data_IF_134101217712
#
_entry.id   IF_134101217712
#
_cell.length_a   1.000
_cell.length_b   1.000
_cell.length_c   1.000
_cell.angle_alpha   90.00
_cell.angle_beta   90.00
_cell.angle_gamma   90.00
#
_symmetry.space_group_name_H-M   'P 1'
#
loop_
_entity.id
_entity.type
_entity.pdbx_description
1 polymer ?
#
# COMPACT_ATOMS: atom_id res chain seq x y z
N UNK A 1 -21.49 3.12 -50.05
CA UNK A 1 -20.57 3.63 -48.97
C UNK A 1 -21.11 2.71 -47.71
N UNK A 2 -19.94 1.40 -47.42
CA UNK A 2 -19.92 0.92 -46.58
C UNK A 2 -19.10 1.15 -45.17
N UNK A 3 -19.53 1.84 -44.03
CA UNK A 3 -18.94 1.83 -43.14
C UNK A 3 -18.93 1.15 -42.05
N UNK A 4 -17.63 -0.57 -42.01
CA UNK A 4 -17.75 -1.34 -41.10
C UNK A 4 -17.21 -0.62 -39.98
N UNK A 5 -17.59 -0.72 -38.61
CA UNK A 5 -17.52 -0.46 -37.32
C UNK A 5 -16.64 -1.36 -36.70
N UNK A 6 -15.36 -1.47 -37.04
CA UNK A 6 -14.58 -2.41 -35.58
C UNK A 6 -15.08 -2.29 -33.81
N UNK A 7 -15.33 -3.40 -33.74
CA UNK A 7 -15.72 -3.59 -32.35
C UNK A 7 -14.43 -3.79 -31.45
N UNK A 8 -14.11 -3.03 -30.90
CA UNK A 8 -12.96 -2.91 -30.04
C UNK A 8 -12.84 -3.93 -28.78
N UNK A 9 -12.14 -4.74 -29.48
CA UNK A 9 -12.57 -6.48 -27.93
C UNK A 9 -11.91 -6.10 -27.33
N UNK A 10 -12.47 -5.95 -26.12
CA UNK A 10 -11.99 -6.19 -24.87
C UNK A 10 -11.88 -7.30 -24.30
N UNK A 11 -10.10 -7.63 -23.91
CA UNK A 11 -10.22 -9.09 -23.67
C UNK A 11 -11.54 -9.85 -22.62
N UNK A 12 -11.48 -10.81 -22.85
CA UNK A 12 -12.44 -11.78 -21.77
C UNK A 12 -11.72 -11.75 -20.48
N UNK A 13 -12.85 -11.35 -19.92
CA UNK A 13 -12.72 -11.92 -18.08
C UNK A 13 -12.60 -13.16 -18.03
N UNK A 14 -11.72 -13.40 -17.62
CA UNK A 14 -11.10 -15.15 -17.43
C UNK A 14 -12.64 -16.41 -16.38
N UNK A 15 -13.30 -16.89 -16.71
CA UNK A 15 -14.20 -17.74 -16.24
C UNK A 15 -13.67 -18.65 -15.10
N UNK A 16 -14.47 -18.58 -14.63
CA UNK A 16 -14.62 -19.94 -13.36
C UNK A 16 -14.02 -21.51 -13.92
N UNK A 17 -14.27 -21.28 -15.20
CA UNK A 17 -13.67 -22.67 -15.80
C UNK A 17 -11.88 -22.83 -15.99
N UNK A 18 -11.71 -21.45 -16.21
CA UNK A 18 -9.90 -21.29 -16.71
C UNK A 18 -9.73 -21.46 -15.09
N UNK A 19 -10.12 -21.45 -13.85
CA UNK A 19 -9.09 -21.65 -12.42
C UNK A 19 -8.89 -23.08 -12.20
N UNK A 20 -9.74 -24.14 -13.23
CA UNK A 20 -9.65 -25.31 -12.56
C UNK A 20 -8.31 -26.39 -13.41
N UNK A 21 -7.64 -25.24 -14.07
CA UNK A 21 -6.31 -25.69 -15.07
C UNK A 21 -4.73 -25.33 -14.10
N UNK A 22 -4.95 -24.98 -13.31
CA UNK A 22 -4.13 -24.14 -12.67
C UNK A 22 -3.56 -24.73 -11.79
N UNK A 23 -2.33 -25.36 -11.63
CA UNK A 23 -1.25 -26.25 -10.87
C UNK A 23 -0.91 -25.49 -9.64
N UNK A 24 -2.00 -24.76 -8.88
CA UNK A 24 -1.71 -24.19 -7.96
C UNK A 24 -1.79 -24.87 -6.60
N UNK A 25 -0.76 -25.52 -5.67
CA UNK A 25 -1.18 -26.04 -4.15
C UNK A 25 -1.54 -25.24 -3.47
N UNK A 26 -2.02 -25.43 -2.22
CA UNK A 26 -2.66 -24.63 -0.90
C UNK A 26 -1.86 -23.53 -0.62
N UNK A 27 -0.59 -23.77 -0.63
CA UNK A 27 0.29 -22.68 0.07
C UNK A 27 0.52 -21.42 -1.17
N UNK A 28 0.35 -21.65 -2.57
CA UNK A 28 -0.01 -20.47 -3.47
C UNK A 28 -1.40 -20.12 -3.73
N UNK A 29 -2.13 -20.26 -2.94
CA UNK A 29 -3.56 -19.86 -2.67
C UNK A 29 -3.47 -19.48 -1.22
N UNK A 30 -2.63 -19.46 -0.38
CA UNK A 30 -2.62 -18.87 0.83
C UNK A 30 -1.77 -17.56 0.98
N UNK A 31 -0.57 -17.76 -0.18
CA UNK A 31 -0.09 -16.51 -0.34
C UNK A 31 -1.59 -15.27 -1.41
N UNK A 32 -1.85 -15.58 -1.98
CA UNK A 32 -2.98 -14.92 -2.45
C UNK A 32 -3.51 -14.56 -1.80
N UNK A 33 -4.04 -15.37 -0.84
CA UNK A 33 -5.40 -15.12 0.24
C UNK A 33 -4.61 -13.84 1.28
N UNK A 34 -3.67 -14.07 1.36
CA UNK A 34 -2.57 -12.85 2.31
C UNK A 34 -2.52 -11.87 1.92
N UNK A 35 -2.33 -11.95 0.25
CA UNK A 35 -2.13 -10.64 -0.60
C UNK A 35 -3.83 -9.66 -0.63
N UNK A 36 -5.22 -10.90 -0.76
CA UNK A 36 -6.19 -10.10 -0.87
C UNK A 36 -6.73 -10.26 0.39
N UNK A 37 -6.59 -10.72 1.37
CA UNK A 37 -7.14 -9.83 3.07
C UNK A 37 -6.58 -8.77 3.26
N UNK A 38 -5.04 -8.56 2.72
CA UNK A 38 -4.43 -7.26 3.13
C UNK A 38 -5.55 -5.74 1.88
N UNK A 39 -5.40 -6.52 0.83
CA UNK A 39 -6.47 -5.44 0.18
C UNK A 39 -4.91 -4.88 -1.05
N UNK A 40 -3.75 -5.42 -0.99
CA UNK A 40 -3.06 -5.20 -1.77
C UNK A 40 -3.32 -5.39 -3.16
N UNK A 41 -2.79 -4.15 -3.95
CA UNK A 41 -2.85 -3.98 -5.59
C UNK A 41 -1.73 -4.25 -5.67
N UNK A 42 -0.21 -3.67 -5.00
CA UNK A 42 0.99 -3.66 -5.45
C UNK A 42 1.60 -4.30 -4.04
N UNK A 43 2.54 -5.05 -4.15
CA UNK A 43 3.53 -5.75 -2.89
C UNK A 43 5.27 -5.62 -3.55
N UNK A 44 5.95 -5.52 -2.06
CA UNK A 44 7.25 -6.14 -2.52
C UNK A 44 7.28 -7.49 -1.98
N UNK A 45 8.32 -8.27 -2.35
CA UNK A 45 8.84 -9.52 -2.22
C UNK A 45 9.49 -9.80 -0.43
N UNK A 46 9.77 -8.84 -0.09
CA UNK A 46 10.20 -8.56 1.04
C UNK A 46 9.32 -7.98 1.94
N UNK A 47 8.34 -7.44 1.48
CA UNK A 47 7.25 -7.25 2.31
C UNK A 47 5.96 -8.20 2.64
N UNK A 48 5.86 -8.71 1.60
CA UNK A 48 4.89 -10.48 1.73
C UNK A 48 5.76 -11.42 2.51
N UNK A 49 7.40 -11.70 2.19
CA UNK A 49 7.67 -12.35 2.71
C UNK A 49 7.49 -12.39 4.73
N UNK A 50 7.40 -11.26 4.65
CA UNK A 50 7.00 -10.49 6.24
C UNK A 50 5.91 -11.14 6.84
N UNK A 51 4.55 -10.34 5.67
CA UNK A 51 3.28 -11.00 6.05
C UNK A 51 2.87 -12.20 6.22
N UNK A 52 3.96 -13.42 5.21
CA UNK A 52 3.59 -14.54 5.27
C UNK A 52 4.51 -15.58 6.31
N UNK A 53 5.46 -15.14 6.54
CA UNK A 53 6.29 -15.79 7.79
C UNK A 53 6.85 -17.00 6.91
N UNK A 54 7.29 -16.31 5.73
CA UNK A 54 7.66 -17.94 4.42
C UNK A 54 9.48 -18.19 4.47
N UNK A 55 10.09 -18.94 4.18
CA UNK A 55 11.31 -18.76 3.77
C UNK A 55 11.68 -17.99 2.25
N UNK A 56 12.94 -17.68 2.09
CA UNK A 56 12.77 -16.63 1.26
C UNK A 56 12.93 -17.79 0.01
N UNK A 57 13.52 -18.64 -0.12
CA UNK A 57 13.60 -19.99 -1.15
C UNK A 57 12.37 -20.22 -1.75
N UNK A 58 11.24 -20.59 -0.16
CA UNK A 58 9.77 -20.90 -0.52
C UNK A 58 9.15 -19.83 -0.89
N UNK A 59 9.18 -18.40 -0.74
CA UNK A 59 8.36 -17.53 -1.19
C UNK A 59 8.77 -17.49 -2.93
N UNK A 60 10.15 -17.16 -2.83
CA UNK A 60 10.44 -17.12 -4.42
C UNK A 60 9.68 -17.97 -5.49
N UNK A 61 9.82 -19.67 -5.29
CA UNK A 61 8.99 -20.46 -6.04
C UNK A 61 7.74 -20.46 -6.08
N UNK A 62 7.40 -19.73 -5.15
CA UNK A 62 5.82 -19.45 -5.14
C UNK A 62 5.26 -18.30 -6.28
N UNK A 63 5.94 -17.40 -5.67
CA UNK A 63 5.70 -16.32 -6.61
C UNK A 63 6.06 -16.08 -8.25
N UNK A 64 7.00 -17.01 -8.70
CA UNK A 64 7.67 -17.20 -9.56
C UNK A 64 6.73 -17.94 -10.63
N UNK A 65 6.14 -19.37 -9.77
CA UNK A 65 4.56 -19.51 -10.30
C UNK A 65 3.42 -18.70 -10.70
N UNK A 66 3.37 -18.06 -9.37
CA UNK A 66 2.08 -17.37 -9.54
C UNK A 66 2.61 -16.30 -10.76
N UNK A 67 3.46 -15.91 -11.12
CA UNK A 67 3.65 -15.17 -12.38
C UNK A 67 3.50 -15.59 -13.35
N UNK A 68 3.93 -16.93 -13.51
CA UNK A 68 3.91 -17.88 -14.74
C UNK A 68 2.59 -18.05 -15.30
N UNK A 69 1.54 -18.64 -14.49
CA UNK A 69 0.42 -19.26 -13.75
C UNK A 69 -0.49 -17.81 -14.14
N UNK A 70 0.12 -16.28 -13.97
CA UNK A 70 -0.96 -14.85 -14.37
C UNK A 70 -1.47 -14.59 -13.35
N UNK A 71 -1.44 -15.07 -12.15
CA UNK A 71 -1.95 -14.43 -10.71
C UNK A 71 -1.41 -12.91 -10.43
N UNK A 72 -0.30 -12.98 -10.52
CA UNK A 72 0.57 -11.92 -10.42
C UNK A 72 1.31 -11.53 -11.40
N UNK A 73 1.36 -10.02 -11.61
CA UNK A 73 2.08 -9.47 -12.69
C UNK A 73 3.91 -8.85 -12.24
N UNK A 74 4.83 -8.82 -12.37
CA UNK A 74 5.96 -8.19 -12.09
C UNK A 74 6.01 -6.44 -12.42
N UNK A 75 6.11 -5.56 -11.78
CA UNK A 75 5.94 -4.61 -11.99
C UNK A 75 7.07 -3.50 -11.64
N UNK A 76 7.79 -2.32 -11.88
CA UNK A 76 8.96 -2.12 -11.39
C UNK A 76 8.88 -1.68 -9.96
N UNK A 77 8.07 -1.41 -9.33
CA UNK A 77 7.23 -1.42 -7.49
C UNK A 77 7.43 -2.26 -7.02
N UNK A 78 7.45 -3.94 -7.80
CA UNK A 78 6.98 -5.32 -7.12
C UNK A 78 6.59 -5.94 -7.74
N UNK A 79 5.37 -6.60 -7.10
CA UNK A 79 4.23 -7.76 -7.99
C UNK A 79 3.18 -7.02 -7.75
N UNK A 80 2.35 -7.16 -9.18
CA UNK A 80 0.95 -6.70 -8.80
C UNK A 80 -0.19 -7.51 -8.91
N UNK A 81 -1.18 -7.61 -7.90
CA UNK A 81 -2.28 -8.88 -8.00
C UNK A 81 -3.24 -8.52 -9.29
N UNK A 82 -3.52 -10.07 -10.13
CA UNK A 82 -4.34 -9.40 -11.31
C UNK A 82 -5.33 -10.15 -10.92
N UNK A 83 -6.29 -9.64 -11.69
CA UNK A 83 -7.95 -9.89 -11.48
C UNK A 83 -8.23 -11.65 -11.32
N UNK A 84 -7.23 -12.39 -12.08
CA UNK A 84 -7.33 -13.98 -12.33
C UNK A 84 -6.91 -13.93 -10.31
N UNK A 85 -5.77 -13.76 -10.20
CA UNK A 85 -5.68 -13.92 -8.96
C UNK A 85 -6.61 -13.34 -7.69
N UNK A 86 -7.08 -12.20 -7.67
CA UNK A 86 -8.40 -12.06 -7.14
C UNK A 86 -9.18 -12.86 -6.86
N UNK A 87 -9.81 -13.25 -8.04
CA UNK A 87 -11.01 -14.78 -7.74
C UNK A 87 -10.65 -16.14 -7.10
N UNK A 88 -9.35 -16.45 -7.08
CA UNK A 88 -9.12 -17.17 -6.21
C UNK A 88 -9.08 -17.28 -4.91
N UNK A 89 -8.68 -16.05 -4.37
CA UNK A 89 -9.13 -15.79 -3.19
C UNK A 89 -10.65 -16.07 -2.12
N UNK A 90 -10.81 -16.45 -1.50
CA UNK A 90 -11.86 -17.12 -0.97
C UNK A 90 -12.42 -16.00 -0.13
N UNK A 91 -13.71 -15.33 -0.58
CA UNK A 91 -13.89 -13.75 0.85
C UNK A 91 -13.87 -14.91 2.31
N UNK A 92 -13.16 -14.12 3.07
CA UNK A 92 -12.91 -14.54 4.16
C UNK A 92 -13.76 -13.35 5.16
N UNK A 93 -14.41 -13.72 5.70
CA UNK A 93 -15.09 -12.34 6.89
C UNK A 93 -14.44 -11.80 7.91
N UNK A 94 -15.22 -10.41 7.76
CA UNK A 94 -14.81 -9.13 8.58
C UNK A 94 -13.21 -8.81 8.28
N UNK A 95 -13.07 -7.88 8.05
CA UNK A 95 -11.78 -6.77 7.93
C UNK A 95 -11.28 -6.95 9.68
N UNK A 96 -9.82 -7.36 9.64
CA UNK A 96 -9.80 -6.98 10.93
C UNK A 96 -9.88 -5.83 12.04
N UNK A 97 -9.79 -5.09 12.76
CA UNK A 97 -10.23 -4.10 13.40
C UNK A 97 -8.94 -3.36 13.61
N UNK A 98 -9.24 -2.03 12.83
CA UNK A 98 -7.92 -1.32 12.68
C UNK A 98 -8.71 0.23 13.67
N UNK A 99 -7.18 0.60 14.50
CA UNK A 99 -7.49 1.22 15.46
C UNK A 99 -7.11 2.80 14.55
N UNK A 100 -7.62 3.61 14.35
CA UNK A 100 -7.44 4.86 14.06
C UNK A 100 -6.37 5.76 15.14
N UNK A 101 -5.23 6.18 14.20
CA UNK A 101 -4.39 6.85 14.73
C UNK A 101 -4.44 8.49 15.40
N UNK A 102 -4.29 8.75 13.25
CA UNK A 102 -4.16 10.29 12.90
C UNK A 102 -5.19 10.08 12.01
N UNK A 103 -5.68 11.64 12.65
CA UNK A 103 -6.96 11.77 11.30
C UNK A 103 -6.06 13.07 10.83
N UNK A 104 -6.10 13.71 9.78
CA UNK A 104 -5.92 15.12 9.50
C UNK A 104 -6.60 15.46 8.25
N UNK A 105 -6.85 16.54 7.95
CA UNK A 105 -7.15 17.30 6.88
C UNK A 105 -5.49 17.92 5.60
N UNK A 106 -5.60 17.28 4.83
CA UNK A 106 -4.63 17.71 3.87
C UNK A 106 -5.09 19.41 3.26
N UNK A 107 -4.17 19.92 3.35
CA UNK A 107 -3.79 21.50 2.77
C UNK A 107 -4.60 21.15 0.82
N UNK A 108 -5.56 22.31 0.55
CA UNK A 108 -5.92 22.04 -0.63
C UNK A 108 -5.05 21.95 -1.93
N UNK A 109 -3.81 22.97 -1.76
CA UNK A 109 -2.79 23.20 -2.36
C UNK A 109 -1.26 21.95 -2.79
N UNK A 110 -1.59 20.95 -2.24
CA UNK A 110 -0.87 19.31 -2.11
C UNK A 110 -1.24 18.52 -2.94
N UNK A 111 0.01 18.45 -3.40
CA UNK A 111 0.07 17.20 -4.73
C UNK A 111 0.53 16.26 -3.72
N UNK A 112 -1.19 15.54 -3.73
CA UNK A 112 -0.91 13.94 -3.04
C UNK A 112 -0.09 12.88 -3.54
N UNK A 113 -0.11 12.76 -5.20
CA UNK A 113 0.81 11.84 -5.82
C UNK A 113 2.36 12.00 -5.67
N UNK A 114 2.73 13.50 -4.94
CA UNK A 114 4.27 14.26 -4.80
C UNK A 114 4.70 13.18 -3.34
N UNK A 115 3.61 13.12 -2.54
CA UNK A 115 3.36 12.15 -1.12
C UNK A 115 4.32 11.15 -1.14
N UNK A 116 2.96 10.43 -1.76
CA UNK A 116 2.53 9.12 -2.18
C UNK A 116 4.10 8.46 -2.90
N UNK A 117 4.88 9.20 -3.96
CA UNK A 117 6.23 9.45 -4.55
C UNK A 117 7.31 9.18 -3.58
N UNK A 118 7.06 9.78 -2.89
CA UNK A 118 7.96 10.22 -1.62
C UNK A 118 7.70 8.80 -0.29
N UNK A 119 7.01 7.84 -0.21
CA UNK A 119 6.35 7.17 1.22
C UNK A 119 6.63 5.86 0.03
N UNK A 120 6.68 5.50 -0.98
CA UNK A 120 6.28 4.48 -1.67
C UNK A 120 8.15 3.67 -2.03
N UNK A 121 8.35 2.42 -1.28
CA UNK A 121 9.33 1.65 -1.08
C UNK A 121 10.02 2.06 0.00
N UNK A 122 9.77 3.38 1.18
CA UNK A 122 10.51 3.79 1.88
C UNK A 122 10.24 2.82 3.68
N UNK A 123 11.10 2.74 4.60
CA UNK A 123 11.45 2.21 5.56
C UNK A 123 11.17 3.61 6.63
N UNK A 124 10.48 3.48 7.49
CA UNK A 124 9.85 3.92 8.94
C UNK A 124 10.56 3.65 10.08
N UNK A 125 11.99 3.99 10.56
CA UNK A 125 11.67 3.08 11.81
C UNK A 125 11.76 1.54 11.89
N UNK A 126 11.27 1.28 12.35
CA UNK A 126 10.72 -0.51 12.49
C UNK A 126 9.69 -0.57 11.24
N UNK A 127 9.06 0.24 10.87
CA UNK A 127 8.20 0.13 9.98
C UNK A 127 9.44 -0.71 8.64
N UNK A 128 8.90 -1.65 7.63
CA UNK A 128 8.84 -1.95 6.93
C UNK A 128 7.96 -2.13 5.61
N UNK A 129 8.70 -1.28 4.42
CA UNK A 129 7.43 -1.40 3.34
C UNK A 129 7.26 -2.40 3.01
N UNK A 130 5.97 -2.73 3.09
CA UNK A 130 4.64 -4.01 2.78
C UNK A 130 4.50 -4.01 1.00
N UNK A 131 3.82 -2.51 0.64
CA UNK A 131 3.24 -2.41 -0.88
C UNK A 131 1.77 -1.08 -0.60
N UNK A 132 0.97 -1.19 -1.54
CA UNK A 132 -0.49 -0.43 -1.25
C UNK A 132 -1.26 -0.87 -1.70
N UNK A 133 -2.39 -0.39 -1.35
CA UNK A 133 -3.68 -0.65 -2.12
C UNK A 133 -4.15 0.46 -3.40
N UNK A 134 -4.99 0.53 -4.43
CA UNK A 134 -5.56 1.63 -4.92
C UNK A 134 -6.57 1.10 -5.16
N UNK A 135 -7.52 1.91 -4.72
CA UNK A 135 -9.23 1.75 -5.20
C UNK A 135 -9.76 3.06 -5.65
N UNK A 136 -10.73 3.28 -6.38
CA UNK A 136 -11.48 4.82 -6.17
C UNK A 136 -11.56 5.25 -5.23
N UNK A 137 -11.69 5.26 -3.88
CA UNK A 137 -11.49 5.92 -2.79
C UNK A 137 -10.50 6.57 -2.08
N UNK A 138 -9.02 6.29 -3.22
CA UNK A 138 -7.66 6.67 -2.67
C UNK A 138 -6.63 5.81 -2.75
N UNK A 139 -5.84 6.01 -1.87
CA UNK A 139 -4.76 5.21 -2.09
C UNK A 139 -4.10 4.83 -0.41
N UNK A 140 -3.92 3.68 -0.57
CA UNK A 140 -3.66 3.10 1.22
C UNK A 140 -2.24 2.50 1.06
N UNK A 141 -1.21 3.07 1.71
CA UNK A 141 0.09 3.07 1.68
C UNK A 141 0.36 2.05 3.28
N UNK A 142 0.92 0.60 2.81
CA UNK A 142 1.00 -0.45 4.01
C UNK A 142 2.69 -0.43 4.28
N UNK A 143 2.72 -0.75 5.83
CA UNK A 143 4.09 -0.66 5.93
C UNK A 143 3.34 -2.34 7.49
N UNK A 144 4.81 -3.02 7.96
CA UNK A 144 4.64 -4.58 8.80
C UNK A 144 6.02 -3.87 9.80
N UNK A 145 5.59 -4.20 11.05
CA UNK A 145 6.68 -3.85 11.70
C UNK A 145 7.96 -5.58 11.70
N UNK A 146 8.83 -5.04 12.08
CA UNK A 146 9.83 -6.41 11.86
C UNK A 146 9.81 -7.60 13.02
N UNK A 147 9.08 -6.92 13.97
CA UNK A 147 9.15 -8.46 15.54
C UNK A 147 7.43 -8.60 15.44
N UNK A 148 6.91 -8.91 14.17
CA UNK A 148 5.41 -9.22 13.99
C UNK A 148 4.52 -8.89 15.31
N UNK A 149 4.13 -7.14 15.10
CA UNK A 149 3.67 -6.74 16.43
C UNK A 149 2.33 -5.85 15.68
N UNK A 150 2.63 -5.02 14.90
CA UNK A 150 1.45 -4.16 14.44
C UNK A 150 1.98 -3.81 12.76
N UNK A 151 0.75 -3.42 12.07
CA UNK A 151 1.32 -2.81 10.88
C UNK A 151 0.33 -1.47 10.89
N UNK A 152 0.74 -0.60 9.94
CA UNK A 152 0.51 0.79 9.99
C UNK A 152 -0.29 1.02 8.63
N UNK A 153 -1.35 1.19 8.15
CA UNK A 153 -2.02 1.90 6.89
C UNK A 153 -2.52 3.37 6.81
N UNK A 154 -1.62 4.17 5.90
CA UNK A 154 -1.96 4.89 5.88
C UNK A 154 -2.57 5.74 4.30
N UNK A 155 -4.36 5.93 4.56
CA UNK A 155 -5.03 6.04 3.81
C UNK A 155 -5.00 7.77 3.33
N UNK A 156 -4.88 7.89 2.22
CA UNK A 156 -4.81 9.15 1.07
C UNK A 156 -5.67 9.19 0.50
N UNK A 157 -6.74 10.47 0.69
CA UNK A 157 -7.72 10.85 -0.20
C UNK A 157 -7.67 12.22 -0.45
N UNK A 158 -7.94 12.81 -1.53
CA UNK A 158 -8.06 14.67 -2.34
C UNK A 158 -7.64 15.49 -1.07
N UNK A 159 -8.20 15.05 0.13
CA UNK A 159 -8.25 16.20 1.23
C UNK A 159 -8.23 15.48 2.71
N UNK A 160 -7.84 14.74 3.02
CA UNK A 160 -8.03 13.47 3.83
C UNK A 160 -6.83 12.44 3.96
N UNK A 161 -5.93 12.57 4.94
CA UNK A 161 -4.75 11.42 5.42
C UNK A 161 -5.74 10.82 6.82
N UNK A 162 -5.68 9.59 6.55
CA UNK A 162 -6.34 8.73 8.23
C UNK A 162 -4.92 7.62 8.08
N UNK A 163 -4.62 7.76 9.54
CA UNK A 163 -3.58 6.48 9.65
C UNK A 163 -3.61 5.90 10.58
N UNK A 164 -4.11 4.00 10.41
CA UNK A 164 -4.73 3.31 11.11
C UNK A 164 -3.83 2.29 11.32
N UNK A 165 -3.98 1.40 12.80
CA UNK A 165 -3.30 0.19 13.01
C UNK A 165 -3.60 -0.47 13.21
N UNK A 166 -3.16 -1.90 12.71
CA UNK A 166 -3.84 -3.20 12.75
C UNK A 166 -2.51 -3.79 13.75
N UNK A 167 -3.19 -4.24 14.96
CA UNK A 167 -2.35 -4.51 16.15
C UNK A 167 -2.92 -6.08 16.28
N UNK A 168 -1.74 -6.87 16.33
CA UNK A 168 -1.32 -8.50 16.47
C UNK A 168 -1.49 -8.85 17.79
N UNK A 169 -0.84 -7.77 18.87
CA UNK A 169 -0.75 -8.29 20.27
C UNK A 169 -0.90 -7.46 21.04
N UNK A 170 -1.60 -7.23 22.81
CA UNK A 170 -2.02 -6.35 23.45
C UNK A 170 -0.70 -5.64 23.99
N UNK A 171 0.06 -5.44 23.59
CA UNK A 171 1.76 -4.47 24.39
C UNK A 171 2.08 -4.05 23.08
N UNK A 172 1.58 -3.30 21.99
CA UNK A 172 1.88 -3.02 20.77
C UNK A 172 1.98 -1.30 20.52
N UNK A 173 0.17 -0.90 21.00
CA UNK A 173 -0.03 0.18 21.05
C UNK A 173 0.55 1.15 20.83
N UNK A 174 0.99 1.58 22.08
CA UNK A 174 2.23 2.81 22.08
C UNK A 174 3.24 2.73 20.95
N UNK A 175 4.27 1.68 20.41
CA UNK A 175 5.13 0.97 19.83
C UNK A 175 4.32 1.56 18.04
N UNK A 176 2.94 1.52 17.72
CA UNK A 176 1.92 1.65 16.64
C UNK A 176 1.80 3.75 16.86
N UNK A 177 1.48 3.89 17.57
CA UNK A 177 1.34 5.10 18.27
C UNK A 177 2.64 6.28 17.63
N UNK A 178 3.60 5.83 17.96
CA UNK A 178 5.35 6.61 17.94
C UNK A 178 5.53 6.40 16.50
N UNK A 179 4.99 5.30 15.42
CA UNK A 179 5.00 5.05 14.08
C UNK A 179 4.28 5.80 13.40
N UNK A 180 3.19 5.72 13.55
CA UNK A 180 2.25 6.73 12.97
C UNK A 180 2.66 8.07 13.09
N UNK A 181 2.94 8.84 14.11
CA UNK A 181 3.46 10.08 14.36
C UNK A 181 4.22 10.41 13.87
N UNK A 182 5.41 9.54 13.74
CA UNK A 182 6.53 9.32 13.26
C UNK A 182 6.19 9.41 11.11
N UNK A 183 5.21 9.25 10.67
CA UNK A 183 4.60 8.61 9.27
C UNK A 183 4.13 9.88 8.97
N UNK A 184 3.01 10.50 9.80
CA UNK A 184 2.70 11.84 9.88
C UNK A 184 3.78 13.16 9.63
N UNK A 185 4.86 13.01 10.84
CA UNK A 185 5.51 14.23 10.81
C UNK A 185 6.73 14.07 9.29
N UNK A 186 6.75 13.00 8.63
CA UNK A 186 7.14 12.87 7.30
C UNK A 186 6.25 13.55 6.47
N UNK A 187 5.02 13.25 6.58
CA UNK A 187 4.10 13.83 5.10
C UNK A 187 4.12 15.42 5.51
N UNK A 188 3.79 15.96 6.63
CA UNK A 188 4.09 17.02 6.54
C UNK A 188 5.35 17.99 6.37
N UNK A 189 6.41 17.38 6.61
CA UNK A 189 7.58 17.85 5.71
C UNK A 189 7.29 18.22 4.60
N UNK A 190 6.33 16.53 3.59
CA UNK A 190 6.95 16.33 2.07
C UNK A 190 6.25 18.01 1.65
N UNK A 191 5.51 18.16 2.08
CA UNK A 191 4.25 19.56 1.34
C UNK A 191 5.25 21.10 2.61
N UNK A 192 5.41 20.73 3.42
CA UNK A 192 6.04 22.10 4.18
C UNK A 192 7.43 22.52 3.28
N UNK A 193 8.09 21.91 3.12
CA UNK A 193 9.34 22.25 2.18
C UNK A 193 9.09 23.31 0.95
N UNK A 194 9.16 24.81 1.29
CA UNK A 194 9.26 25.29 0.19
C UNK A 194 9.29 25.01 -0.95
N UNK A 195 9.05 24.95 -1.90
CA UNK A 195 8.83 25.03 -3.44
C UNK A 195 10.50 25.65 -3.28
N UNK A 196 11.26 25.48 -3.83
CA UNK A 196 12.35 26.95 -3.74
C UNK A 196 12.34 27.11 -5.19
N UNK A 197 10.67 28.11 -5.56
CA UNK A 197 10.69 28.97 -6.35
C UNK A 197 11.66 29.94 -6.20
N UNK A 198 12.67 30.25 -7.31
CA UNK A 198 13.84 31.30 -6.99
C UNK A 198 12.90 32.67 -6.99
N UNK A 199 12.31 33.08 -5.84
CA UNK A 199 12.40 34.68 -5.37
C UNK A 199 12.90 34.91 -4.13
N UNK A 200 13.64 36.09 -4.05
CA UNK A 200 14.23 36.22 -2.53
C UNK A 200 12.75 36.94 -2.07
N UNK A 201 12.66 36.48 -0.49
CA UNK A 201 11.90 37.63 0.19
C UNK A 201 12.70 37.12 1.83
N UNK A 202 13.08 38.64 2.35
CA UNK A 202 13.84 39.01 3.38
C UNK A 202 13.07 37.98 4.43
N UNK A 203 14.41 37.38 5.61
CA UNK A 203 14.03 37.11 7.04
C UNK A 203 13.27 38.36 8.02
N UNK A 204 12.10 38.20 8.24
CA UNK A 204 11.18 38.99 9.26
C UNK A 204 11.93 39.08 10.60
N UNK A 205 12.40 40.03 11.17
CA UNK A 205 13.16 40.37 12.49
C UNK A 205 11.91 40.70 13.02
N UNK A 206 11.76 39.41 14.06
CA UNK A 206 10.76 40.24 15.61
C UNK A 206 11.83 41.04 16.33
N UNK A 207 11.35 42.60 16.35
CA UNK A 207 11.41 43.50 17.55
C UNK A 207 10.57 43.04 18.54
N UNK A 208 11.26 42.59 19.62
CA UNK A 208 10.25 42.61 20.98
C UNK A 208 10.90 43.75 21.68
N UNK A 209 9.84 44.94 21.40
CA UNK A 209 10.05 45.73 22.62
C UNK A 209 8.57 45.97 23.47
N UNK A 210 8.84 45.31 24.47
CA UNK A 210 7.71 45.62 25.93
C UNK A 210 8.72 46.41 26.57
N UNK A 211 8.24 47.04 26.84
CA UNK A 211 8.15 48.43 28.09
C UNK A 211 7.93 48.17 29.13
#
# INVERSE_FOLDING_TARGET
MTATRESESTPPFPTIEDLDESNLTARDTDVIQAVVEEGLTVFTFDGLKRLVGLHQEKLSRIIDRLEEEGFVEKVPEGYKITARGSLVARPMGLAQPTLPIVQSLLPRDVDVESILSQLKGRWFGKLRWLGYAKNDDGIVLKWIAEEDGFQIDAKFTDNYLSIDAKIVGAGETSEAVKAAHLLLGHVSRSYNTPRRRGHMVSPVVFYTDFA
#
